data_IF_390562693439
#
_entry.id   IF_390562693439
#
_cell.length_a   1.000
_cell.length_b   1.000
_cell.length_c   1.000
_cell.angle_alpha   90.00
_cell.angle_beta   90.00
_cell.angle_gamma   90.00
#
_symmetry.space_group_name_H-M   'P 1'
#
loop_
_entity.id
_entity.type
_entity.pdbx_description
1 polymer ?
#
# COMPACT_ATOMS: atom_id res chain seq x y z
N UNK A 1 53.20 -23.05 -47.94
CA UNK A 1 52.87 -21.69 -47.50
C UNK A 1 53.76 -20.53 -47.53
N UNK A 2 52.96 -19.80 -48.48
CA UNK A 2 54.02 -18.51 -48.89
C UNK A 2 54.53 -17.71 -47.57
N UNK A 3 56.12 -17.09 -48.01
CA UNK A 3 56.14 -16.80 -46.39
C UNK A 3 55.46 -15.00 -45.86
N UNK A 4 54.49 -14.81 -47.28
CA UNK A 4 54.41 -13.17 -46.27
C UNK A 4 52.65 -13.45 -45.91
N UNK A 5 52.18 -14.75 -46.21
CA UNK A 5 51.10 -14.96 -45.33
C UNK A 5 51.71 -15.69 -43.65
N UNK A 6 52.48 -16.32 -42.98
CA UNK A 6 53.30 -16.14 -42.28
C UNK A 6 53.17 -15.04 -41.40
N UNK A 7 53.81 -13.81 -42.17
CA UNK A 7 54.22 -12.49 -41.49
C UNK A 7 53.24 -11.56 -41.14
N UNK A 8 51.52 -12.10 -41.99
CA UNK A 8 50.43 -11.67 -41.72
C UNK A 8 49.89 -12.30 -40.80
N UNK A 9 50.31 -13.90 -40.02
CA UNK A 9 49.30 -13.91 -39.51
C UNK A 9 50.09 -14.14 -38.16
N UNK A 10 51.43 -13.75 -38.00
CA UNK A 10 52.23 -13.21 -36.70
C UNK A 10 52.01 -11.84 -36.32
N UNK A 11 51.73 -10.91 -37.17
CA UNK A 11 51.33 -9.04 -36.59
C UNK A 11 49.75 -9.15 -36.65
N UNK A 12 48.78 -10.00 -36.65
CA UNK A 12 47.64 -10.05 -36.19
C UNK A 12 47.29 -11.14 -35.28
N UNK A 13 47.97 -11.94 -35.27
CA UNK A 13 48.03 -12.38 -33.53
C UNK A 13 48.77 -11.69 -32.35
N UNK A 14 49.69 -10.70 -32.87
CA UNK A 14 49.96 -10.09 -31.86
C UNK A 14 49.20 -8.67 -31.56
N UNK A 15 48.68 -8.12 -32.61
CA UNK A 15 47.40 -7.12 -32.40
C UNK A 15 46.52 -7.47 -31.37
N UNK A 16 46.06 -8.73 -32.16
CA UNK A 16 44.95 -9.50 -31.09
C UNK A 16 45.27 -9.39 -30.05
N UNK A 17 46.43 -10.42 -29.38
CA UNK A 17 46.84 -10.47 -28.23
C UNK A 17 46.78 -9.13 -27.33
N UNK A 18 47.58 -7.94 -28.32
CA UNK A 18 47.46 -6.45 -27.34
C UNK A 18 46.67 -6.16 -27.09
N UNK A 19 45.38 -6.36 -27.77
CA UNK A 19 43.97 -6.04 -27.43
C UNK A 19 43.36 -6.36 -26.88
N UNK A 20 43.24 -7.93 -26.64
CA UNK A 20 42.87 -8.98 -25.06
C UNK A 20 43.58 -8.34 -24.21
N UNK A 21 44.91 -7.90 -24.06
CA UNK A 21 45.29 -7.33 -22.88
C UNK A 21 44.79 -6.57 -22.38
N UNK A 22 45.13 -5.38 -23.25
CA UNK A 22 44.47 -3.91 -22.83
C UNK A 22 42.75 -4.21 -22.71
N UNK A 23 41.51 -4.95 -22.76
CA UNK A 23 40.64 -5.47 -22.54
C UNK A 23 40.54 -5.73 -21.27
N UNK A 24 41.27 -6.69 -20.61
CA UNK A 24 40.94 -7.51 -19.54
C UNK A 24 41.78 -6.67 -18.64
N UNK A 25 43.18 -5.59 -19.06
CA UNK A 25 43.51 -4.56 -18.33
C UNK A 25 42.45 -3.36 -17.93
N UNK A 26 41.83 -3.28 -19.04
CA UNK A 26 40.18 -2.05 -18.67
C UNK A 26 39.31 -3.05 -17.94
N UNK A 27 39.11 -4.18 -17.88
CA UNK A 27 37.60 -5.15 -16.82
C UNK A 27 38.27 -5.24 -15.56
N UNK A 28 39.82 -5.41 -14.97
CA UNK A 28 40.02 -5.39 -14.11
C UNK A 28 40.49 -4.20 -13.51
N UNK A 29 40.60 -2.76 -13.94
CA UNK A 29 40.54 -1.58 -13.30
C UNK A 29 39.67 -1.54 -12.40
N UNK A 30 39.96 -0.96 -10.82
CA UNK A 30 39.09 -1.24 -9.69
C UNK A 30 37.94 -0.37 -10.26
N UNK A 31 36.65 -0.59 -10.08
CA UNK A 31 35.30 0.34 -9.92
C UNK A 31 35.21 1.83 -10.04
N UNK A 32 35.67 2.59 -11.08
CA UNK A 32 35.42 3.73 -10.60
C UNK A 32 34.99 4.18 -9.45
N UNK A 33 35.48 5.34 -8.95
CA UNK A 33 35.15 5.67 -7.59
C UNK A 33 33.67 6.06 -8.07
N UNK A 34 32.67 4.90 -6.98
CA UNK A 34 31.23 5.16 -6.89
C UNK A 34 31.14 6.69 -6.74
N UNK A 35 30.70 7.88 -7.06
CA UNK A 35 30.22 9.14 -6.85
C UNK A 35 29.29 8.69 -6.25
N UNK A 36 29.67 8.73 -4.66
CA UNK A 36 28.54 8.43 -3.27
C UNK A 36 27.95 9.75 -3.56
N UNK A 37 26.80 9.84 -3.65
CA UNK A 37 25.57 10.39 -3.65
C UNK A 37 25.13 11.42 -2.12
N UNK A 38 25.34 10.51 -1.62
CA UNK A 38 25.47 11.09 -0.21
C UNK A 38 26.88 10.58 0.80
N UNK A 39 26.91 11.62 2.03
CA UNK A 39 28.16 11.20 2.56
C UNK A 39 27.43 11.40 4.26
N UNK A 40 27.93 10.60 5.29
CA UNK A 40 27.68 11.14 6.50
C UNK A 40 28.66 11.82 7.63
N UNK A 41 28.40 13.06 7.82
CA UNK A 41 28.90 14.20 8.65
C UNK A 41 28.59 13.80 10.09
N UNK A 42 29.53 13.89 10.57
CA UNK A 42 29.33 13.84 12.30
C UNK A 42 30.22 15.68 12.63
N UNK A 43 28.84 15.93 13.13
CA UNK A 43 28.64 17.56 13.78
C UNK A 43 29.27 17.62 15.23
N UNK A 44 29.97 16.60 15.97
CA UNK A 44 30.19 16.77 17.26
C UNK A 44 28.87 16.90 17.98
N UNK A 45 28.39 16.99 17.55
CA UNK A 45 27.04 17.30 18.54
C UNK A 45 26.69 16.02 18.91
N UNK A 46 25.34 15.77 20.07
CA UNK A 46 24.77 14.21 20.12
C UNK A 46 23.44 14.34 19.62
N UNK A 47 23.12 13.14 18.80
CA UNK A 47 22.41 12.99 18.01
C UNK A 47 22.67 11.68 16.67
N UNK A 48 21.58 11.46 15.89
CA UNK A 48 21.88 10.78 14.71
C UNK A 48 22.68 11.69 13.58
N UNK A 49 24.05 10.93 13.15
CA UNK A 49 24.56 11.42 12.17
C UNK A 49 23.91 12.27 11.22
N UNK A 50 24.62 13.15 10.90
CA UNK A 50 23.97 13.86 9.43
C UNK A 50 24.28 13.28 8.25
N UNK A 51 23.13 13.11 7.36
CA UNK A 51 23.61 12.41 6.09
C UNK A 51 23.47 13.73 5.13
N UNK A 52 24.53 14.20 4.56
CA UNK A 52 25.02 14.58 3.36
C UNK A 52 24.37 14.54 2.06
N UNK A 53 24.19 15.26 1.00
CA UNK A 53 23.53 14.81 0.01
C UNK A 53 24.20 15.90 -1.06
N UNK A 54 24.51 15.28 -2.15
CA UNK A 54 25.42 16.19 -3.11
C UNK A 54 24.53 17.29 -3.77
N UNK A 55 25.05 18.56 -4.26
CA UNK A 55 23.40 19.61 -4.30
C UNK A 55 23.32 19.35 -5.63
N UNK A 56 24.49 19.04 -6.65
CA UNK A 56 23.92 18.89 -8.07
C UNK A 56 23.42 17.81 -8.39
N UNK A 57 23.44 16.80 -7.38
CA UNK A 57 23.09 15.49 -7.61
C UNK A 57 21.54 15.48 -6.89
N UNK A 58 21.16 16.01 -5.81
CA UNK A 58 20.17 16.43 -5.80
C UNK A 58 19.31 17.35 -6.51
N UNK A 59 19.59 18.16 -7.32
CA UNK A 59 18.83 19.15 -8.08
C UNK A 59 18.40 18.32 -9.35
N UNK A 60 19.32 18.05 -10.06
CA UNK A 60 18.91 16.59 -11.03
C UNK A 60 18.07 15.76 -10.69
N UNK A 61 18.43 15.31 -9.62
CA UNK A 61 17.14 14.49 -9.22
C UNK A 61 16.05 14.19 -8.88
N UNK A 62 15.59 15.59 -7.81
CA UNK A 62 14.59 16.47 -8.02
C UNK A 62 13.84 16.48 -9.39
N UNK A 63 14.57 16.81 -10.08
CA UNK A 63 13.28 16.72 -11.38
C UNK A 63 12.79 15.82 -11.92
N UNK A 64 13.18 14.88 -11.46
CA UNK A 64 12.20 13.33 -12.31
C UNK A 64 11.96 12.60 -10.81
N UNK A 65 11.88 13.08 -10.05
CA UNK A 65 11.63 12.41 -8.56
C UNK A 65 11.55 13.04 -7.71
N UNK A 66 10.04 12.49 -6.59
CA UNK A 66 9.65 13.08 -5.57
C UNK A 66 10.72 12.84 -4.30
N UNK A 67 10.61 13.55 -3.24
CA UNK A 67 11.43 12.98 -1.83
C UNK A 67 11.21 11.28 -1.44
N UNK A 68 10.11 11.40 -1.53
CA UNK A 68 9.61 9.96 -1.35
C UNK A 68 10.30 8.57 -1.78
N UNK A 69 10.79 9.12 -3.45
CA UNK A 69 11.49 7.92 -4.25
C UNK A 69 12.67 8.59 -4.36
N UNK A 70 13.23 8.99 -3.94
CA UNK A 70 15.06 9.56 -3.85
C UNK A 70 15.24 9.21 -2.66
N UNK A 71 14.49 9.08 -1.22
CA UNK A 71 15.00 8.45 0.07
C UNK A 71 15.37 7.06 -0.57
N UNK A 72 14.95 6.51 -0.93
CA UNK A 72 14.75 4.78 -1.39
C UNK A 72 16.23 4.52 -1.97
N UNK A 73 16.80 5.44 -3.02
CA UNK A 73 17.63 5.56 -3.80
C UNK A 73 19.02 5.84 -3.60
N UNK A 74 18.92 6.74 -2.43
CA UNK A 74 19.79 7.81 -1.57
C UNK A 74 19.77 6.57 -0.34
N UNK A 75 19.67 5.51 -0.02
CA UNK A 75 19.64 5.15 0.76
C UNK A 75 19.35 5.87 2.23
N UNK A 76 18.28 7.03 2.42
CA UNK A 76 17.72 7.64 3.15
C UNK A 76 16.51 8.24 3.69
N UNK A 77 16.04 8.82 4.33
CA UNK A 77 14.61 9.26 4.98
C UNK A 77 14.24 10.00 3.85
N UNK A 78 13.06 10.27 3.16
CA UNK A 78 12.29 11.29 2.51
C UNK A 78 12.33 12.34 2.94
N UNK A 79 12.86 12.52 4.66
CA UNK A 79 12.96 13.60 5.43
C UNK A 79 13.80 14.47 5.01
N UNK A 80 14.63 13.54 4.99
CA UNK A 80 16.08 13.71 5.16
C UNK A 80 16.60 14.58 4.10
N UNK A 81 15.90 13.58 2.72
CA UNK A 81 16.30 14.68 1.37
C UNK A 81 15.39 16.08 1.21
N UNK A 82 14.47 16.17 1.45
CA UNK A 82 13.56 17.08 1.36
C UNK A 82 14.21 18.07 2.48
N UNK A 83 14.57 18.29 3.62
CA UNK A 83 15.42 18.71 4.52
C UNK A 83 16.48 19.54 3.59
N UNK A 84 17.57 18.33 2.87
CA UNK A 84 19.02 18.95 1.90
C UNK A 84 18.03 19.76 1.05
N UNK A 85 16.88 19.69 0.34
CA UNK A 85 16.29 20.45 -0.77
C UNK A 85 16.09 21.79 -0.18
N UNK A 86 15.30 21.86 1.15
CA UNK A 86 15.60 23.01 1.73
C UNK A 86 16.49 24.01 1.97
N UNK A 87 17.56 23.07 3.21
CA UNK A 87 18.72 24.05 2.90
C UNK A 87 19.55 24.38 1.90
N UNK A 88 19.61 23.59 0.69
CA UNK A 88 19.86 24.04 -0.57
C UNK A 88 19.40 25.22 -1.52
N UNK A 89 18.24 25.19 -0.88
CA UNK A 89 17.03 26.17 -1.41
C UNK A 89 16.68 25.50 -2.43
N UNK A 90 16.41 24.46 -2.86
CA UNK A 90 16.32 23.22 -4.19
C UNK A 90 14.89 23.44 -3.87
N UNK A 91 13.69 23.97 -3.01
CA UNK A 91 12.59 23.85 -2.51
C UNK A 91 12.11 24.80 -1.77
N UNK A 92 10.50 25.47 -1.88
CA UNK A 92 10.18 26.16 -1.51
C UNK A 92 10.15 25.63 0.60
N UNK A 93 9.90 26.31 1.72
CA UNK A 93 9.23 25.92 2.82
C UNK A 93 8.13 26.02 2.61
N UNK A 94 7.14 25.18 3.11
CA UNK A 94 6.13 24.92 3.06
C UNK A 94 5.15 25.98 3.94
N UNK A 95 3.90 26.52 4.11
CA UNK A 95 3.51 26.97 5.36
C UNK A 95 3.21 26.17 6.12
N UNK A 96 2.91 26.74 7.57
CA UNK A 96 3.17 26.38 9.29
C UNK A 96 1.79 25.25 8.90
N UNK A 97 1.78 24.48 9.66
CA UNK A 97 1.08 23.14 9.79
C UNK A 97 -0.10 24.41 10.47
N UNK A 98 -0.08 24.81 11.50
CA UNK A 98 -0.94 25.86 12.61
C UNK A 98 -0.55 27.88 12.09
N UNK A 99 -1.78 28.24 12.35
CA UNK A 99 -0.89 29.75 11.91
C UNK A 99 -2.11 30.56 13.39
N UNK A 100 -1.35 31.21 14.28
CA UNK A 100 -2.24 31.78 15.01
C UNK A 100 -2.35 33.50 14.77
N UNK A 101 -3.77 33.63 14.73
CA UNK A 101 -4.01 35.11 14.80
C UNK A 101 -4.41 35.71 16.13
N UNK A 102 -4.02 36.78 16.61
CA UNK A 102 -4.32 37.66 17.55
C UNK A 102 -5.39 38.33 17.15
N UNK A 103 -6.86 38.48 17.07
CA UNK A 103 -7.25 39.55 16.80
C UNK A 103 -7.64 40.51 17.83
N UNK A 104 -8.14 42.01 17.45
CA UNK A 104 -7.75 43.38 18.32
C UNK A 104 -8.72 43.43 19.99
N UNK A 105 -9.68 41.86 20.08
CA UNK A 105 -10.25 41.73 20.78
C UNK A 105 -9.20 40.68 22.32
N UNK A 106 -7.92 40.48 21.60
CA UNK A 106 -7.27 39.67 22.81
C UNK A 106 -7.99 38.12 22.45
N UNK A 107 -8.53 37.83 21.56
CA UNK A 107 -9.07 36.54 21.23
C UNK A 107 -8.03 36.20 20.22
N UNK A 108 -8.13 34.71 20.47
CA UNK A 108 -6.87 33.99 19.62
C UNK A 108 -7.75 32.62 18.81
N UNK A 109 -7.40 33.12 17.44
CA UNK A 109 -7.86 32.06 16.02
C UNK A 109 -6.94 31.18 16.09
N UNK A 110 -7.26 29.55 15.62
CA UNK A 110 -6.06 29.47 15.44
C UNK A 110 -6.49 28.49 14.10
N UNK A 111 -5.66 28.91 13.04
CA UNK A 111 -5.63 28.53 11.52
C UNK A 111 -5.35 27.10 11.23
N UNK A 112 -5.48 25.53 10.91
CA UNK A 112 -4.68 24.52 10.73
C UNK A 112 -5.10 24.71 9.16
N UNK A 113 -3.73 24.40 8.51
CA UNK A 113 -3.63 23.97 7.46
C UNK A 113 -3.68 22.05 6.92
N UNK A 114 -4.61 21.85 6.54
CA UNK A 114 -4.60 20.54 5.71
C UNK A 114 -4.19 20.59 4.64
N UNK A 115 -2.52 19.91 4.36
CA UNK A 115 -2.45 19.29 2.80
C UNK A 115 -2.90 18.50 2.26
N UNK A 116 -3.97 17.76 2.78
CA UNK A 116 -4.63 16.77 2.32
C UNK A 116 -5.38 17.29 1.19
N UNK A 117 -6.06 17.03 -0.26
CA UNK A 117 -6.92 17.50 -0.95
C UNK A 117 -8.20 17.44 -0.57
N UNK A 118 -8.67 18.07 -0.42
CA UNK A 118 -10.19 18.23 0.21
C UNK A 118 -11.20 16.87 -0.02
N UNK A 119 -11.90 16.33 0.45
CA UNK A 119 -12.69 15.28 0.13
C UNK A 119 -13.84 15.45 -0.83
N UNK A 120 -14.09 14.53 -1.29
CA UNK A 120 -15.66 14.79 -2.45
C UNK A 120 -16.47 15.02 -1.55
N UNK A 121 -17.35 15.65 -2.09
CA UNK A 121 -18.86 16.44 -1.23
C UNK A 121 -19.67 15.10 -2.00
N UNK A 122 -19.81 13.92 -1.93
CA UNK A 122 -20.55 12.90 -2.48
C UNK A 122 -21.92 12.74 -1.12
N UNK A 123 -23.13 12.37 -1.63
CA UNK A 123 -24.08 11.87 -0.69
C UNK A 123 -23.87 10.85 -0.47
N UNK A 124 -24.84 9.83 0.04
CA UNK A 124 -24.91 8.08 1.05
C UNK A 124 -25.33 7.84 -0.65
N UNK A 125 -26.42 8.01 -1.35
CA UNK A 125 -26.67 7.41 -2.22
C UNK A 125 -25.89 7.43 -3.73
N UNK A 126 -25.26 8.66 -3.56
CA UNK A 126 -24.49 8.43 -5.21
C UNK A 126 -23.37 7.55 -4.17
N UNK A 127 -23.10 7.49 -3.48
CA UNK A 127 -21.85 6.72 -2.65
C UNK A 127 -21.90 5.29 -3.15
N UNK A 128 -23.01 4.91 -2.53
CA UNK A 128 -24.08 3.64 -2.44
C UNK A 128 -24.30 3.32 -4.25
N UNK A 129 -24.85 4.13 -4.63
CA UNK A 129 -24.74 3.91 -6.83
C UNK A 129 -23.22 3.77 -6.91
N UNK A 130 -22.28 4.22 -6.87
CA UNK A 130 -21.03 3.95 -7.56
C UNK A 130 -20.66 2.55 -6.91
N UNK A 131 -20.75 2.32 -5.52
CA UNK A 131 -20.44 1.15 -5.20
C UNK A 131 -20.77 0.07 -5.55
N UNK A 132 -22.09 0.29 -6.01
CA UNK A 132 -23.29 -1.13 -6.62
C UNK A 132 -22.44 -1.47 -7.87
N UNK A 133 -22.18 0.05 -8.74
CA UNK A 133 -21.56 -0.30 -10.38
C UNK A 133 -20.40 -0.58 -10.17
N UNK A 134 -19.52 0.17 -9.20
CA UNK A 134 -17.47 -0.84 -8.77
C UNK A 134 -18.03 -2.52 -8.70
N UNK A 135 -19.47 -2.67 -8.05
CA UNK A 135 -19.37 -4.01 -7.43
C UNK A 135 -19.81 -4.83 -8.39
N UNK A 136 -20.78 -4.80 -9.39
CA UNK A 136 -21.31 -5.02 -10.31
C UNK A 136 -20.46 -5.42 -12.10
N UNK A 137 -19.37 -4.42 -11.76
CA UNK A 137 -18.37 -4.68 -12.59
C UNK A 137 -17.06 -5.77 -12.49
N UNK A 138 -16.94 -5.43 -10.48
CA UNK A 138 -16.03 -6.25 -10.48
C UNK A 138 -16.43 -7.31 -9.15
N UNK A 139 -17.19 -8.09 -8.81
CA UNK A 139 -17.72 -8.74 -7.76
C UNK A 139 -16.88 -9.07 -6.38
N UNK A 140 -15.92 -9.52 -7.13
CA UNK A 140 -14.50 -9.78 -6.08
C UNK A 140 -13.43 -8.67 -5.21
N UNK A 141 -14.11 -7.13 -5.77
CA UNK A 141 -13.45 -6.23 -5.06
C UNK A 141 -13.91 -6.13 -3.18
N UNK A 142 -13.01 -6.29 -2.71
CA UNK A 142 -12.57 -5.80 -0.99
C UNK A 142 -12.74 -4.15 -0.99
N UNK A 143 -13.26 -3.78 -0.02
CA UNK A 143 -13.04 -2.42 0.39
C UNK A 143 -12.08 -1.86 -0.35
N UNK A 144 -10.55 -2.06 0.19
CA UNK A 144 -9.28 -1.61 -0.44
C UNK A 144 -9.53 -1.22 -2.33
N UNK A 145 -9.90 -1.91 -2.70
CA UNK A 145 -10.23 -1.91 -4.04
C UNK A 145 -11.28 -1.33 -4.21
N UNK A 146 -12.13 -1.37 -3.86
CA UNK A 146 -13.42 -0.39 -4.06
C UNK A 146 -13.37 1.12 -3.67
N UNK A 147 -12.00 1.37 -2.83
CA UNK A 147 -11.37 2.70 -2.17
C UNK A 147 -10.81 3.10 -3.60
N UNK A 148 -9.98 2.59 -4.18
CA UNK A 148 -9.00 2.84 -5.29
C UNK A 148 -9.60 2.84 -6.62
N UNK A 149 -10.44 2.02 -6.92
CA UNK A 149 -11.79 2.43 -7.64
C UNK A 149 -12.11 3.75 -7.83
N UNK A 150 -12.79 4.35 -6.54
CA UNK A 150 -13.15 5.86 -6.13
C UNK A 150 -12.17 6.79 -6.39
N UNK A 151 -11.23 6.41 -6.21
CA UNK A 151 -9.67 7.16 -6.23
C UNK A 151 -9.53 7.22 -7.61
N UNK A 152 -9.69 6.43 -8.60
CA UNK A 152 -9.83 6.48 -9.89
C UNK A 152 -10.57 6.96 -10.89
N UNK A 153 -12.07 7.45 -10.22
CA UNK A 153 -12.80 7.91 -10.75
C UNK A 153 -13.16 9.41 -10.15
N UNK A 154 -12.00 10.07 -9.64
CA UNK A 154 -11.51 10.98 -8.90
C UNK A 154 -12.43 11.45 -7.63
N UNK A 155 -13.47 10.63 -6.94
CA UNK A 155 -13.85 10.68 -5.81
C UNK A 155 -13.02 10.39 -4.69
N UNK A 156 -12.66 11.21 -3.51
CA UNK A 156 -12.00 11.16 -2.56
C UNK A 156 -13.08 10.99 -1.57
N UNK A 157 -13.12 9.39 -0.95
CA UNK A 157 -14.44 9.11 -0.01
C UNK A 157 -13.66 8.70 1.49
N UNK A 158 -14.05 9.33 2.64
CA UNK A 158 -12.93 8.99 3.98
C UNK A 158 -13.66 7.35 4.15
N UNK A 159 -12.99 6.43 4.55
CA UNK A 159 -12.72 4.89 4.78
C UNK A 159 -13.87 4.23 5.93
N UNK A 160 -14.49 5.31 6.32
CA UNK A 160 -15.67 5.40 7.41
C UNK A 160 -17.32 5.40 6.38
N UNK A 161 -16.82 6.08 5.51
CA UNK A 161 -18.25 6.54 4.73
C UNK A 161 -18.47 5.16 3.77
N UNK A 162 -17.23 4.24 3.00
CA UNK A 162 -17.32 3.42 2.12
C UNK A 162 -17.46 2.00 3.17
N UNK A 163 -16.79 2.06 4.69
CA UNK A 163 -17.36 1.06 5.28
C UNK A 163 -18.69 0.94 5.46
N UNK A 164 -19.65 1.82 6.06
CA UNK A 164 -20.58 2.05 5.87
C UNK A 164 -21.64 1.90 4.85
N UNK A 165 -21.09 1.67 4.08
CA UNK A 165 -21.64 1.62 2.71
C UNK A 165 -21.31 0.13 1.98
N UNK A 166 -20.32 -0.60 2.69
CA UNK A 166 -20.69 -2.50 2.77
C UNK A 166 -20.75 -3.27 3.66
N UNK A 167 -21.90 -4.34 3.23
CA UNK A 167 -22.14 -5.35 3.95
C UNK A 167 -20.97 -5.91 4.55
N UNK A 168 -20.85 -6.60 5.74
CA UNK A 168 -19.92 -7.24 6.36
C UNK A 168 -20.33 -8.84 6.89
N UNK A 169 -19.94 -9.51 6.21
CA UNK A 169 -20.33 -10.98 6.43
C UNK A 169 -19.51 -11.85 7.41
N UNK A 170 -19.82 -12.16 8.63
CA UNK A 170 -19.07 -12.73 10.15
C UNK A 170 -19.41 -14.21 9.78
N UNK A 171 -18.64 -15.61 10.05
CA UNK A 171 -19.07 -16.67 9.74
C UNK A 171 -18.28 -17.39 10.46
N UNK A 172 -18.48 -17.81 11.61
CA UNK A 172 -17.69 -19.22 12.13
C UNK A 172 -18.55 -20.47 11.47
N UNK A 173 -16.85 -21.38 11.49
CA UNK A 173 -17.36 -22.67 10.66
C UNK A 173 -16.03 -23.79 11.62
N UNK A 174 -16.54 -24.87 12.00
CA UNK A 174 -16.02 -25.62 12.60
C UNK A 174 -14.88 -26.57 11.24
N UNK A 175 -13.36 -25.93 12.17
CA UNK A 175 -12.25 -26.57 11.39
C UNK A 175 -12.01 -28.31 10.82
N UNK A 176 -12.83 -29.24 12.05
CA UNK A 176 -12.55 -30.50 11.79
C UNK A 176 -13.80 -31.39 10.66
N UNK A 177 -15.19 -30.69 11.34
CA UNK A 177 -15.95 -30.93 10.66
C UNK A 177 -16.62 -30.33 9.26
N UNK A 178 -16.47 -29.11 8.70
CA UNK A 178 -16.72 -28.03 8.38
C UNK A 178 -18.09 -27.40 8.20
N UNK A 179 -19.21 -27.88 9.68
CA UNK A 179 -19.89 -27.43 9.80
C UNK A 179 -20.07 -26.06 10.02
N UNK A 180 -20.83 -25.07 9.36
CA UNK A 180 -20.99 -24.21 9.32
C UNK A 180 -21.81 -23.47 11.06
N UNK A 181 -21.58 -22.95 11.95
CA UNK A 181 -21.67 -22.61 13.11
C UNK A 181 -22.78 -21.35 13.25
N UNK A 182 -21.95 -20.70 12.76
CA UNK A 182 -22.97 -19.34 12.15
C UNK A 182 -22.62 -18.25 11.10
N UNK A 183 -23.56 -17.65 10.52
CA UNK A 183 -23.38 -16.99 9.62
C UNK A 183 -24.49 -15.73 9.91
N UNK A 184 -23.52 -14.14 9.86
CA UNK A 184 -24.26 -13.54 9.90
C UNK A 184 -23.98 -12.12 9.07
N UNK A 185 -24.75 -10.81 8.25
CA UNK A 185 -24.30 -10.04 7.85
C UNK A 185 -24.64 -8.54 8.91
N UNK A 186 -24.34 -7.87 8.76
CA UNK A 186 -23.76 -6.57 9.93
C UNK A 186 -23.06 -5.32 8.81
N UNK A 187 -23.18 -4.16 8.99
CA UNK A 187 -22.97 -3.24 8.60
C UNK A 187 -21.42 -2.90 9.23
N UNK A 188 -21.15 -3.49 10.19
CA UNK A 188 -19.49 -3.36 10.99
C UNK A 188 -18.74 -4.55 11.16
N UNK A 189 -17.71 -3.79 11.12
CA UNK A 189 -16.52 -5.52 11.76
C UNK A 189 -16.23 -4.97 13.04
N UNK A 190 -16.85 -4.75 13.97
CA UNK A 190 -16.35 -4.49 15.62
C UNK A 190 -16.32 -5.54 16.08
N UNK A 191 -15.61 -6.22 16.94
CA UNK A 191 -15.04 -7.21 17.79
C UNK A 191 -16.57 -7.48 18.80
N UNK A 192 -17.09 -6.53 19.19
CA UNK A 192 -18.65 -7.17 19.82
C UNK A 192 -19.48 -7.91 18.92
N UNK A 193 -19.70 -7.37 17.72
CA UNK A 193 -20.48 -7.64 16.71
C UNK A 193 -20.03 -9.24 16.66
N UNK A 194 -19.04 -9.57 16.10
CA UNK A 194 -18.52 -11.02 16.28
C UNK A 194 -18.70 -11.71 17.45
N UNK A 195 -18.22 -11.05 18.64
CA UNK A 195 -18.77 -11.78 19.99
C UNK A 195 -19.91 -11.93 20.56
N UNK A 196 -20.65 -11.49 19.89
CA UNK A 196 -22.10 -11.61 19.73
C UNK A 196 -22.58 -12.98 18.96
N UNK A 197 -22.34 -13.23 18.00
CA UNK A 197 -22.20 -14.05 16.95
C UNK A 197 -21.46 -15.32 17.66
N UNK A 198 -20.44 -14.74 18.17
CA UNK A 198 -19.69 -16.16 18.77
C UNK A 198 -20.50 -17.05 20.01
N UNK A 199 -20.78 -16.01 20.74
CA UNK A 199 -21.98 -16.28 22.00
C UNK A 199 -23.03 -17.12 21.78
N UNK A 200 -23.96 -16.73 20.46
CA UNK A 200 -24.78 -17.37 19.76
C UNK A 200 -24.40 -18.49 19.52
N UNK A 201 -23.23 -19.17 18.91
CA UNK A 201 -22.49 -20.11 18.57
C UNK A 201 -22.63 -21.24 19.55
N UNK A 202 -21.45 -20.74 20.53
CA UNK A 202 -21.56 -21.31 21.63
C UNK A 202 -22.89 -22.27 22.42
N UNK A 203 -23.52 -21.24 22.23
CA UNK A 203 -25.20 -21.56 23.14
C UNK A 203 -25.72 -22.45 22.25
N UNK A 204 -25.49 -22.90 20.98
CA UNK A 204 -26.13 -23.81 20.45
C UNK A 204 -25.27 -24.97 20.36
N UNK A 205 -23.89 -24.81 19.77
CA UNK A 205 -23.07 -25.92 19.58
C UNK A 205 -22.29 -26.71 20.99
N UNK A 206 -21.60 -25.39 21.80
CA UNK A 206 -20.87 -25.82 22.63
C UNK A 206 -19.70 -24.92 22.70
N UNK A 207 -19.13 -25.23 23.23
CA UNK A 207 -17.89 -24.34 23.40
C UNK A 207 -16.54 -25.57 22.52
N UNK A 208 -15.91 -24.49 21.59
CA UNK A 208 -15.10 -25.46 20.97
C UNK A 208 -13.85 -25.79 21.90
N UNK A 209 -13.50 -26.64 21.68
CA UNK A 209 -12.20 -27.32 21.87
C UNK A 209 -10.87 -26.61 21.67
N UNK A 210 -10.97 -25.97 19.78
CA UNK A 210 -9.48 -25.25 20.30
C UNK A 210 -10.50 -23.68 19.48
N UNK A 211 -9.69 -22.73 19.59
CA UNK A 211 -10.39 -21.69 18.48
C UNK A 211 -8.89 -20.88 17.92
N UNK A 212 -9.19 -20.70 16.79
CA UNK A 212 -7.95 -20.40 15.45
C UNK A 212 -9.01 -18.75 14.65
N UNK A 213 -8.39 -17.40 15.34
CA UNK A 213 -8.72 -16.61 14.12
C UNK A 213 -7.73 -16.04 13.25
N UNK A 214 -8.45 -15.86 12.20
CA UNK A 214 -7.66 -15.71 10.88
C UNK A 214 -7.34 -14.38 10.96
N UNK A 215 -6.23 -13.89 10.77
CA UNK A 215 -5.75 -12.56 10.01
C UNK A 215 -6.28 -11.49 9.72
N UNK A 216 -7.92 -11.77 9.05
CA UNK A 216 -8.64 -10.75 8.11
C UNK A 216 -9.97 -10.36 8.85
N UNK A 217 -9.36 -10.53 10.72
CA UNK A 217 -10.74 -10.20 11.81
C UNK A 217 -10.31 -9.90 12.90
N UNK A 218 -9.78 -9.24 13.11
CA UNK A 218 -9.22 -8.35 14.47
C UNK A 218 -7.66 -9.23 15.13
N UNK A 219 -6.58 -8.55 15.15
CA UNK A 219 -5.69 -8.75 15.87
C UNK A 219 -5.43 -8.79 17.47
N UNK A 220 -5.74 -10.33 17.74
CA UNK A 220 -5.21 -10.35 19.22
C UNK A 220 -3.50 -11.31 19.26
N UNK A 221 -2.46 -10.66 19.70
CA UNK A 221 -1.19 -11.59 20.02
C UNK A 221 -0.53 -11.68 19.24
N UNK A 222 0.62 -11.49 19.21
CA UNK A 222 1.87 -11.46 17.78
C UNK A 222 2.22 -13.20 17.97
N UNK A 223 1.54 -13.89 17.50
CA UNK A 223 1.92 -15.08 16.50
C UNK A 223 1.52 -15.61 15.46
N UNK A 224 2.03 -15.45 14.06
CA UNK A 224 1.74 -15.59 13.07
C UNK A 224 2.12 -17.07 13.06
N UNK A 225 0.57 -17.71 13.37
CA UNK A 225 0.81 -19.14 12.85
C UNK A 225 -0.01 -19.70 11.74
N UNK A 226 1.04 -19.51 10.42
CA UNK A 226 0.72 -20.20 9.17
C UNK A 226 0.14 -21.34 9.35
N UNK A 227 -0.93 -21.32 8.85
CA UNK A 227 -2.08 -23.19 9.24
C UNK A 227 -2.09 -23.11 7.94
N UNK A 228 -2.09 -24.29 6.94
CA UNK A 228 -2.79 -25.20 5.96
C UNK A 228 -4.19 -25.14 5.99
N UNK A 229 -4.59 -24.98 7.40
CA UNK A 229 -6.45 -25.25 7.76
C UNK A 229 -6.54 -23.41 7.59
N UNK A 230 -6.08 -22.27 7.10
CA UNK A 230 -7.18 -21.17 6.37
C UNK A 230 -7.84 -21.25 5.15
N UNK A 231 -7.00 -22.12 4.56
CA UNK A 231 -7.71 -22.86 3.14
C UNK A 231 -9.02 -23.19 3.62
N UNK A 232 -9.43 -23.77 4.46
CA UNK A 232 -10.90 -23.97 5.22
C UNK A 232 -11.89 -23.17 4.75
N UNK A 233 -11.89 -22.05 5.99
CA UNK A 233 -12.06 -20.82 5.73
C UNK A 233 -12.56 -20.29 4.43
N UNK A 234 -11.11 -19.73 3.90
CA UNK A 234 -11.57 -19.21 2.25
C UNK A 234 -11.89 -19.90 1.15
N UNK A 235 -12.08 -21.39 1.08
CA UNK A 235 -12.90 -22.30 0.06
C UNK A 235 -14.45 -21.86 0.52
N UNK A 236 -14.99 -22.04 2.08
CA UNK A 236 -16.29 -21.21 2.13
C UNK A 236 -16.17 -19.78 1.78
N UNK A 237 -15.48 -19.36 1.59
CA UNK A 237 -15.77 -17.74 1.46
C UNK A 237 -16.05 -17.80 -0.21
N UNK A 238 -15.37 -19.01 -0.70
CA UNK A 238 -15.28 -18.68 -2.32
C UNK A 238 -16.66 -18.97 -2.62
N UNK A 239 -17.30 -20.57 -2.46
CA UNK A 239 -18.42 -21.03 -2.27
C UNK A 239 -19.76 -20.14 -1.91
N UNK A 240 -19.60 -19.37 -0.75
CA UNK A 240 -21.06 -18.34 -0.42
C UNK A 240 -20.84 -17.47 -0.93
N UNK A 241 -19.80 -16.71 -1.68
CA UNK A 241 -19.54 -15.66 -2.12
C UNK A 241 -19.81 -16.17 -3.85
N UNK A 242 -19.61 -17.05 -4.36
CA UNK A 242 -19.89 -17.53 -5.64
C UNK A 242 -21.18 -17.94 -5.57
N UNK A 243 -21.94 -18.48 -5.07
CA UNK A 243 -23.08 -20.07 -4.80
C UNK A 243 -24.20 -18.78 -4.41
N UNK A 244 -24.20 -18.59 -3.37
CA UNK A 244 -25.24 -18.02 -2.52
C UNK A 244 -25.14 -16.25 -2.92
N UNK A 245 -23.97 -15.72 -2.57
CA UNK A 245 -23.85 -14.49 -2.59
C UNK A 245 -24.10 -13.98 -4.30
N UNK A 246 -23.67 -14.42 -5.47
CA UNK A 246 -24.10 -14.39 -7.00
C UNK A 246 -25.49 -14.71 -7.33
N UNK A 247 -26.34 -15.60 -6.22
CA UNK A 247 -27.49 -16.16 -6.17
C UNK A 247 -28.58 -14.43 -5.64
N UNK A 248 -28.27 -14.34 -4.31
CA UNK A 248 -28.90 -13.03 -3.81
C UNK A 248 -28.63 -11.91 -4.83
N UNK A 249 -27.50 -11.36 -5.34
CA UNK A 249 -27.32 -10.67 -5.91
C UNK A 249 -28.51 -10.38 -7.15
N UNK A 250 -28.51 -11.60 -7.88
CA UNK A 250 -29.57 -11.59 -8.71
C UNK A 250 -31.11 -11.23 -8.41
N UNK A 251 -30.96 -12.09 -7.40
CA UNK A 251 -32.89 -11.75 -6.46
C UNK A 251 -33.08 -10.41 -6.26
N UNK A 252 -31.81 -9.67 -5.55
CA UNK A 252 -32.20 -8.43 -4.97
C UNK A 252 -32.10 -7.29 -6.27
N UNK A 253 -31.11 -7.33 -7.74
CA UNK A 253 -31.55 -6.86 -8.80
C UNK A 253 -33.05 -7.36 -9.31
N UNK A 254 -33.46 -8.39 -8.79
CA UNK A 254 -34.87 -8.83 -9.77
C UNK A 254 -35.96 -7.19 -8.64
N UNK A 255 -35.64 -7.75 -7.44
CA UNK A 255 -36.74 -6.72 -6.90
C UNK A 255 -36.37 -5.35 -7.09
N UNK A 256 -35.11 -5.18 -7.43
CA UNK A 256 -35.01 -3.57 -7.88
C UNK A 256 -35.14 -3.46 -9.05
N UNK A 257 -35.57 -3.95 -10.34
CA UNK A 257 -35.79 -3.93 -11.15
C UNK A 257 -37.13 -3.75 -11.74
N UNK A 258 -37.81 -4.84 -10.91
CA UNK A 258 -39.37 -5.07 -11.23
C UNK A 258 -40.09 -4.96 -9.75
N UNK A 259 -39.65 -4.58 -8.63
CA UNK A 259 -40.87 -4.21 -7.70
C UNK A 259 -40.51 -2.87 -6.50
N UNK A 260 -39.76 -1.72 -7.73
CA UNK A 260 -39.10 -0.53 -7.35
C UNK A 260 -39.11 -0.36 -6.11
N UNK A 261 -38.09 -1.06 -4.97
CA UNK A 261 -37.43 -1.03 -4.33
C UNK A 261 -36.35 -0.28 -4.78
N UNK A 262 -36.07 1.33 -4.35
CA UNK A 262 -34.80 1.75 -4.21
C UNK A 262 -33.90 1.78 -2.66
#
# INVERSE_FOLDING_TARGET
>A
FPPDHYRNLEDSLTVFLTELDEAYNTSNAPPDDRISATEIVHTGHVGRPRIEIDKNILEYALQFSGPARLGKQLGCCSRTVRRRALEHELCDPQPPVRTTVTHDDGSVTFTYTSYTAPMSTITDQELDDLVSDILQQFPAYGRRRIKAALAFKMYKVPDTRIRESTLVIHCFIDGYSRLVLGIRVNTDNESTTVLRLFRDCVRLHGLPSRYISSPFAIHISNRVFRSVHNTRIERLWFDVTKDFGGGWKRFARDLQDNEGFD
#
